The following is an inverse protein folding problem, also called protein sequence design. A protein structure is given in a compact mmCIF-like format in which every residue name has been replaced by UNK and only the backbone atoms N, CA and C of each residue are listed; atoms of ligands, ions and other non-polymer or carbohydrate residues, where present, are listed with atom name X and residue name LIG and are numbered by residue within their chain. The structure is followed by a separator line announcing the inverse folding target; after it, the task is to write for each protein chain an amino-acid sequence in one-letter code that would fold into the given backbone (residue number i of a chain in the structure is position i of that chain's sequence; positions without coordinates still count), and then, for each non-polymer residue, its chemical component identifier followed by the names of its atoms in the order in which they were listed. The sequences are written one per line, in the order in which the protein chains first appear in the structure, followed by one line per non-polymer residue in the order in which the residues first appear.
data_IF_614507351489
#
_entry.id   IF_614507351489
#
_cell.length_a   1.000
_cell.length_b   1.000
_cell.length_c   1.000
_cell.angle_alpha   90.00
_cell.angle_beta   90.00
_cell.angle_gamma   90.00
#
_symmetry.space_group_name_H-M   'P 1'
#
loop_
_entity.id
_entity.type
_entity.pdbx_description
1 polymer ?
#
# COMPACT_ATOMS: atom_id res chain seq x y z
N UNK A 1 -0.59 7.64 -4.01
CA UNK A 1 -1.29 8.38 -2.69
C UNK A 1 -2.48 8.36 -2.90
N UNK A 2 -3.26 7.43 -2.92
CA UNK A 2 -4.91 6.88 -3.12
C UNK A 2 -5.55 6.81 -1.49
N UNK A 3 -4.89 6.14 -0.07
CA UNK A 3 -5.10 5.57 0.72
C UNK A 3 -6.39 6.31 1.29
N UNK A 4 -6.51 7.55 1.21
CA UNK A 4 -7.16 7.89 2.26
C UNK A 4 -8.39 8.53 1.02
N UNK A 5 -8.21 8.69 -0.03
CA UNK A 5 -9.74 8.44 -1.00
C UNK A 5 -10.54 7.39 -1.40
N UNK A 6 -9.32 6.02 -1.33
CA UNK A 6 -10.84 4.51 -1.10
C UNK A 6 -11.05 4.59 0.00
N UNK A 7 -10.65 4.61 1.25
CA UNK A 7 -11.13 5.08 2.64
C UNK A 7 -12.45 6.00 3.01
N UNK A 8 -12.40 6.80 2.25
CA UNK A 8 -13.54 8.02 2.78
C UNK A 8 -14.70 7.50 1.30
N UNK A 9 -14.12 6.55 0.55
CA UNK A 9 -14.96 6.11 -0.41
C UNK A 9 -15.84 4.47 0.43
N UNK A 10 -15.02 3.79 1.06
CA UNK A 10 -15.35 2.66 1.96
C UNK A 10 -16.44 3.08 2.65
N UNK A 11 -15.75 4.09 3.47
CA UNK A 11 -16.65 4.48 4.93
C UNK A 11 -18.00 5.27 3.81
N UNK A 12 -18.26 5.76 3.66
CA UNK A 12 -19.62 6.45 2.64
C UNK A 12 -20.61 5.54 2.44
N UNK A 13 -20.25 4.18 2.20
CA UNK A 13 -20.51 3.19 1.57
C UNK A 13 -20.53 2.03 3.14
N UNK A 14 -20.12 2.10 4.21
CA UNK A 14 -20.61 1.04 5.23
C UNK A 14 -19.98 0.21 5.39
N UNK A 15 -18.38 0.06 4.33
CA UNK A 15 -17.25 -1.21 3.98
C UNK A 15 -17.02 -1.55 4.45
N UNK A 16 -16.30 -2.33 5.72
CA UNK A 16 -15.04 -2.77 6.12
C UNK A 16 -13.92 -2.32 5.07
N UNK A 17 -13.10 -1.79 5.95
CA UNK A 17 -11.78 -1.88 4.83
C UNK A 17 -10.23 -1.88 5.32
N UNK A 18 -9.26 -1.92 4.76
CA UNK A 18 -8.00 -1.94 5.14
C UNK A 18 -7.06 -1.31 3.91
N UNK A 19 -6.08 -0.60 4.26
CA UNK A 19 -5.14 -0.15 3.46
C UNK A 19 -3.72 -0.24 4.37
N UNK A 20 -2.86 -1.26 3.46
CA UNK A 20 -1.98 -1.41 3.59
C UNK A 20 -0.88 -1.24 2.76
N UNK A 21 0.50 -0.89 2.90
CA UNK A 21 1.51 -0.12 1.70
C UNK A 21 2.79 -0.53 2.29
N UNK A 22 3.50 -0.74 1.65
CA UNK A 22 5.09 -1.13 1.63
C UNK A 22 5.83 -0.16 1.15
N UNK A 23 6.66 0.39 2.26
CA UNK A 23 7.41 2.01 1.59
C UNK A 23 8.37 1.81 0.33
N UNK A 24 8.19 2.61 -1.03
CA UNK A 24 9.28 2.70 -1.99
C UNK A 24 10.33 3.79 -1.38
N UNK A 25 10.42 4.50 -0.53
CA UNK A 25 11.44 5.39 -0.36
C UNK A 25 10.79 5.82 0.62
N UNK A 26 11.90 6.53 1.48
CA UNK A 26 11.75 7.59 2.74
C UNK A 26 10.95 9.04 3.66
N UNK A 27 10.86 9.55 1.80
CA UNK A 27 10.06 11.00 1.65
C UNK A 27 11.16 12.09 2.50
N UNK A 28 12.38 11.81 2.25
CA UNK A 28 13.60 12.51 2.81
C UNK A 28 14.35 13.40 1.76
N UNK A 29 13.57 13.69 0.68
CA UNK A 29 14.22 14.19 -0.52
C UNK A 29 15.27 13.25 -1.47
N UNK A 30 15.75 11.94 -0.93
CA UNK A 30 16.21 11.36 -1.68
C UNK A 30 15.70 10.76 -2.74
N UNK A 31 13.96 10.66 -2.54
CA UNK A 31 12.83 9.90 -3.01
C UNK A 31 12.95 9.41 -4.63
N UNK A 32 14.16 9.88 -5.59
CA UNK A 32 13.79 10.17 -6.86
C UNK A 32 14.95 8.99 -7.34
N UNK A 33 15.70 8.92 -6.32
CA UNK A 33 16.35 7.61 -6.60
C UNK A 33 15.80 6.40 -5.75
N UNK A 34 15.87 6.16 -4.85
CA UNK A 34 14.86 5.30 -3.96
C UNK A 34 13.89 4.70 -4.91
N UNK A 35 12.85 5.70 -4.83
CA UNK A 35 11.47 4.99 -5.52
C UNK A 35 11.19 4.36 -6.69
N UNK A 36 12.39 4.52 -7.76
CA UNK A 36 12.37 3.54 -9.04
C UNK A 36 12.79 2.51 -9.07
N UNK A 37 13.75 2.02 -8.03
CA UNK A 37 14.45 1.03 -7.54
C UNK A 37 13.78 0.10 -6.48
N UNK A 38 12.72 0.72 -5.75
CA UNK A 38 11.98 0.00 -4.56
C UNK A 38 10.79 -0.35 -5.03
N UNK A 39 9.99 0.47 -6.06
CA UNK A 39 8.73 0.34 -5.79
C UNK A 39 8.17 -0.85 -6.74
N UNK A 40 9.06 -1.68 -7.22
CA UNK A 40 8.30 -3.10 -7.23
C UNK A 40 8.87 -4.00 -6.74
N UNK A 41 9.77 -3.94 -5.66
CA UNK A 41 10.10 -4.92 -4.38
C UNK A 41 8.52 -4.43 -3.66
N UNK A 42 8.41 -3.21 -3.06
CA UNK A 42 7.50 -3.05 -2.41
C UNK A 42 6.15 -2.63 -2.63
N UNK A 43 6.04 -3.48 -4.17
CA UNK A 43 4.66 -3.94 -4.76
C UNK A 43 4.54 -5.34 -4.36
N UNK A 44 5.80 -5.85 -4.71
CA UNK A 44 5.60 -7.30 -4.12
C UNK A 44 5.61 -7.79 -2.85
N UNK A 45 6.08 -7.22 -1.63
CA UNK A 45 5.56 -6.84 -0.60
C UNK A 45 4.49 -6.79 0.21
N UNK A 46 3.47 -5.81 -0.56
CA UNK A 46 2.16 -5.53 -0.13
C UNK A 46 1.52 -6.30 -0.71
N UNK A 47 1.20 -7.31 -2.13
CA UNK A 47 1.33 -8.42 -2.55
C UNK A 47 1.12 -9.87 -1.59
N UNK A 48 2.00 -10.05 -1.43
CA UNK A 48 2.56 -11.04 -0.33
C UNK A 48 2.21 -11.03 0.93
N UNK A 49 1.40 -9.79 1.48
CA UNK A 49 0.62 -9.78 3.01
C UNK A 49 -0.88 -10.16 1.96
N UNK A 50 -1.72 -9.60 1.22
CA UNK A 50 -2.73 -10.08 0.68
C UNK A 50 -2.72 -11.63 0.25
N UNK A 51 -2.02 -11.98 -0.09
CA UNK A 51 -1.84 -13.05 0.02
C UNK A 51 -2.17 -14.35 1.23
N UNK A 52 -1.36 -14.23 1.98
CA UNK A 52 -1.23 -14.31 3.45
C UNK A 52 -2.69 -14.15 4.26
N UNK A 53 -2.75 -12.89 3.55
CA UNK A 53 -4.77 -13.09 4.34
C UNK A 53 -5.42 -13.52 4.05
N UNK A 54 -5.73 -13.92 2.65
CA UNK A 54 -6.61 -14.30 2.25
C UNK A 54 -6.30 -15.93 2.07
N UNK A 55 -5.24 -16.70 2.32
CA UNK A 55 -5.00 -18.02 2.76
C UNK A 55 -4.92 -18.38 4.41
N UNK A 56 -5.41 -17.45 4.92
CA UNK A 56 -5.77 -17.50 6.51
C UNK A 56 -6.91 -16.68 7.00
N UNK A 57 -7.54 -16.29 6.06
CA UNK A 57 -9.22 -16.00 6.59
C UNK A 57 -9.55 -16.69 7.02
#
# INVERSE_FOLDING_TARGET
MEGAAVAQACYMNGTPFVVIRSMSDKADGSAHANFADFTVTSSRRSHAILDYMLENF
#
